data_IF_463600834317
#
_entry.id   IF_463600834317
#
_cell.length_a   1.000
_cell.length_b   1.000
_cell.length_c   1.000
_cell.angle_alpha   90.00
_cell.angle_beta   90.00
_cell.angle_gamma   90.00
#
_symmetry.space_group_name_H-M   'P 1'
#
loop_
_entity.id
_entity.type
_entity.pdbx_description
1 polymer ?
#
# COMPACT_ATOMS: atom_id res chain seq x y z
N UNK A 1 63.68 -16.78 19.82
CA UNK A 1 62.10 -17.14 19.13
C UNK A 1 61.14 -16.02 19.61
N UNK A 2 60.66 -15.04 19.03
CA UNK A 2 59.34 -14.95 18.65
C UNK A 2 58.76 -14.12 17.31
N UNK A 3 58.12 -15.05 16.08
CA UNK A 3 57.73 -13.88 15.46
C UNK A 3 56.36 -13.43 15.56
N UNK A 4 56.52 -12.46 15.58
CA UNK A 4 54.88 -10.88 15.31
C UNK A 4 54.57 -11.56 13.88
N UNK A 5 53.27 -12.51 14.42
CA UNK A 5 52.09 -11.93 13.20
C UNK A 5 51.13 -10.99 12.75
N UNK A 6 50.74 -10.05 11.87
CA UNK A 6 49.97 -9.43 11.70
C UNK A 6 49.05 -9.97 11.44
N UNK A 7 47.80 -9.81 12.36
CA UNK A 7 46.35 -9.79 12.19
C UNK A 7 45.91 -9.23 11.51
N UNK A 8 45.45 -9.17 10.22
CA UNK A 8 44.88 -8.61 9.07
C UNK A 8 43.18 -8.38 9.50
N UNK A 9 42.75 -7.19 10.13
CA UNK A 9 41.36 -7.46 10.26
C UNK A 9 40.57 -7.37 8.82
N UNK A 10 39.51 -7.94 8.44
CA UNK A 10 39.17 -8.03 7.35
C UNK A 10 37.14 -7.44 7.89
N UNK A 11 37.32 -5.33 7.66
CA UNK A 11 36.21 -5.06 7.51
C UNK A 11 35.55 -5.14 6.93
N UNK A 12 34.07 -6.21 7.06
CA UNK A 12 32.84 -6.33 6.37
C UNK A 12 32.39 -5.42 6.46
N UNK A 13 32.20 -4.77 5.93
CA UNK A 13 30.65 -3.51 5.39
C UNK A 13 29.70 -4.63 5.15
N UNK A 14 28.87 -4.21 6.28
CA UNK A 14 27.35 -5.14 5.66
C UNK A 14 26.59 -3.98 5.49
N UNK A 15 26.21 -3.92 3.72
CA UNK A 15 25.54 -3.50 3.09
C UNK A 15 24.00 -3.77 3.55
N UNK A 16 23.66 -3.31 4.64
CA UNK A 16 21.70 -3.13 4.81
C UNK A 16 21.79 -2.90 3.99
N UNK A 17 20.87 -3.95 3.21
CA UNK A 17 19.94 -3.44 2.16
C UNK A 17 18.59 -3.00 2.68
N UNK A 18 18.57 -2.25 3.02
CA UNK A 18 17.06 -1.30 3.28
C UNK A 18 15.97 -1.61 2.37
N UNK A 19 15.16 -2.99 2.87
CA UNK A 19 13.84 -2.97 2.18
C UNK A 19 12.96 -1.49 2.47
N UNK A 20 13.11 -0.92 1.71
CA UNK A 20 12.40 0.33 0.92
C UNK A 20 11.71 0.58 1.15
N UNK A 21 10.09 0.35 1.63
CA UNK A 21 8.42 0.11 1.53
C UNK A 21 8.30 1.05 -0.57
N UNK A 22 9.09 0.19 -1.48
CA UNK A 22 8.58 0.84 -2.80
C UNK A 22 7.07 1.37 -2.91
N UNK A 23 7.11 1.91 -3.26
CA UNK A 23 5.83 2.64 -3.80
C UNK A 23 5.33 2.00 -5.04
N UNK A 24 4.82 1.22 -5.66
CA UNK A 24 4.43 0.46 -6.99
C UNK A 24 3.27 0.52 -7.57
N UNK A 25 3.29 1.04 -8.71
CA UNK A 25 2.16 0.91 -9.68
C UNK A 25 1.94 0.06 -10.89
N UNK A 26 1.31 -0.96 -10.92
CA UNK A 26 1.58 -2.02 -12.17
C UNK A 26 0.49 -2.05 -12.65
N UNK A 27 0.09 -1.32 -13.98
CA UNK A 27 -1.43 -1.51 -14.89
C UNK A 27 -0.85 -2.73 -15.95
N UNK A 28 -1.80 -3.35 -16.31
CA UNK A 28 -2.12 -4.32 -17.69
C UNK A 28 -3.74 -4.15 -18.04
N UNK A 29 -2.82 -3.42 -19.63
CA UNK A 29 -4.32 -2.88 -20.27
C UNK A 29 -4.68 -4.34 -21.65
N UNK A 30 -5.96 -4.65 -21.40
CA UNK A 30 -5.91 -5.46 -22.50
C UNK A 30 -5.92 -5.13 -23.88
N UNK A 31 -6.23 -6.17 -24.85
CA UNK A 31 -5.80 -5.51 -26.21
C UNK A 31 -7.19 -4.50 -26.71
N UNK A 32 -7.39 -3.83 -26.84
CA UNK A 32 -8.75 -3.18 -27.12
C UNK A 32 -8.67 -1.73 -26.05
N UNK A 33 -8.38 -2.08 -24.43
CA UNK A 33 -8.71 -0.96 -24.19
C UNK A 33 -8.10 0.62 -24.68
N UNK A 34 -8.79 1.34 -24.23
CA UNK A 34 -8.63 2.79 -24.31
C UNK A 34 -7.91 3.34 -23.57
N UNK A 35 -7.49 3.34 -22.72
CA UNK A 35 -6.90 4.13 -21.53
C UNK A 35 -5.18 3.59 -21.56
N UNK A 36 -5.18 2.25 -21.25
CA UNK A 36 -3.59 1.50 -21.53
C UNK A 36 -3.41 1.51 -22.53
N UNK A 37 -4.23 1.27 -23.75
CA UNK A 37 -3.72 1.35 -25.30
C UNK A 37 -3.19 -0.65 -25.54
N UNK A 38 -3.92 -1.12 -24.47
CA UNK A 38 -3.02 -2.82 -24.88
C UNK A 38 -1.51 -3.10 -24.28
N UNK A 39 -1.15 -1.71 -23.45
CA UNK A 39 0.24 -1.96 -23.00
C UNK A 39 -0.04 -2.80 -21.09
N UNK A 40 1.37 -3.09 -21.03
CA UNK A 40 1.53 -3.26 -19.83
C UNK A 40 2.64 -1.96 -19.29
N UNK A 41 2.36 -1.79 -17.98
CA UNK A 41 2.83 -0.17 -17.56
C UNK A 41 3.64 -0.50 -15.76
N UNK A 42 4.72 -0.54 -15.76
CA UNK A 42 5.06 -0.23 -14.74
C UNK A 42 5.59 0.97 -14.28
N UNK A 43 5.47 1.52 -13.37
CA UNK A 43 6.10 2.64 -12.35
C UNK A 43 5.95 2.40 -10.96
N UNK A 44 7.64 2.95 -10.76
CA UNK A 44 7.96 2.37 -9.34
C UNK A 44 9.20 4.46 -8.80
N UNK A 45 9.38 4.26 -7.10
CA UNK A 45 10.00 5.72 -7.35
C UNK A 45 11.18 5.17 -7.89
N UNK A 46 11.83 4.67 -8.57
CA UNK A 46 12.84 4.88 -9.70
C UNK A 46 12.73 5.46 -10.51
N UNK A 47 11.42 5.28 -11.18
CA UNK A 47 11.15 6.46 -12.68
C UNK A 47 9.91 6.88 -12.76
N UNK A 48 9.19 7.25 -11.37
CA UNK A 48 7.97 7.91 -11.57
C UNK A 48 7.30 8.80 -10.35
N UNK A 49 7.22 9.94 -10.08
CA UNK A 49 6.44 10.84 -8.78
C UNK A 49 5.06 10.31 -8.47
N UNK A 50 4.85 9.98 -7.02
CA UNK A 50 3.45 9.56 -6.84
C UNK A 50 3.05 10.46 -5.82
N UNK A 51 2.26 11.30 -6.22
CA UNK A 51 1.21 12.32 -5.01
C UNK A 51 0.38 12.24 -4.98
N UNK A 52 0.03 11.54 -3.61
CA UNK A 52 -1.39 11.36 -2.90
C UNK A 52 -2.14 12.68 -2.19
N UNK A 53 -3.55 12.86 -2.39
CA UNK A 53 -4.34 13.62 -2.16
C UNK A 53 -5.30 13.22 -1.41
N UNK A 54 -6.30 13.85 -0.59
CA UNK A 54 -7.61 13.67 0.06
C UNK A 54 -8.94 14.25 -1.39
N UNK A 55 -9.68 13.43 -2.15
CA UNK A 55 -9.97 14.00 -2.89
C UNK A 55 -11.90 14.44 -2.23
N UNK A 56 -12.61 15.76 -2.81
CA UNK A 56 -13.81 16.10 -2.19
C UNK A 56 -14.77 15.18 -1.85
N UNK A 57 -15.17 13.89 -2.36
CA UNK A 57 -15.69 12.71 -1.36
C UNK A 57 -15.42 12.34 -0.67
N UNK A 58 -13.76 12.42 -0.06
CA UNK A 58 -13.14 11.66 1.53
C UNK A 58 -12.82 11.06 1.08
N UNK A 59 -12.33 10.37 0.01
CA UNK A 59 -11.58 9.21 -1.22
C UNK A 59 -9.95 9.93 -1.38
N UNK A 60 -9.47 9.10 -2.28
CA UNK A 60 -7.79 9.48 -2.98
C UNK A 60 -7.88 9.98 -4.18
N UNK A 61 -7.25 10.89 -4.53
CA UNK A 61 -6.33 10.87 -5.28
C UNK A 61 -5.30 10.69 -5.94
N UNK A 62 -4.33 10.39 -6.39
CA UNK A 62 -3.44 10.00 -6.52
C UNK A 62 -3.01 10.43 -8.19
N UNK A 63 -1.73 11.48 -8.26
CA UNK A 63 -1.37 11.33 -9.46
C UNK A 63 0.21 10.93 -9.06
N UNK A 64 0.26 10.39 -11.04
CA UNK A 64 1.36 9.74 -10.96
C UNK A 64 2.19 10.39 -12.24
N UNK A 65 3.46 10.66 -12.38
CA UNK A 65 4.26 11.59 -13.56
C UNK A 65 5.38 10.66 -13.63
N UNK A 66 5.69 9.79 -14.76
CA UNK A 66 6.98 9.34 -15.27
C UNK A 66 8.11 10.31 -15.12
N UNK A 67 9.18 10.01 -14.63
CA UNK A 67 10.78 10.54 -14.36
C UNK A 67 10.69 11.94 -15.09
N UNK A 68 10.47 11.39 -16.75
CA UNK A 68 11.20 12.35 -17.74
C UNK A 68 9.49 13.37 -18.23
N UNK A 69 8.32 13.34 -17.15
CA UNK A 69 7.28 14.24 -17.14
C UNK A 69 6.56 13.88 -18.47
N UNK A 70 6.51 12.78 -19.45
CA UNK A 70 6.12 12.75 -20.76
C UNK A 70 4.48 12.11 -20.51
N UNK A 71 4.66 11.12 -19.70
CA UNK A 71 3.23 10.39 -19.60
C UNK A 71 3.07 10.64 -17.79
N UNK A 72 1.62 11.09 -17.67
CA UNK A 72 0.97 10.81 -16.67
C UNK A 72 -0.45 10.13 -16.29
N UNK A 73 -0.87 9.85 -15.34
CA UNK A 73 -1.83 9.57 -15.04
C UNK A 73 -2.67 9.56 -13.64
N UNK A 74 -3.62 9.39 -13.73
CA UNK A 74 -3.87 10.07 -12.12
C UNK A 74 -5.42 8.65 -11.89
N UNK A 75 -5.63 8.56 -10.56
CA UNK A 75 -6.22 6.94 -9.95
C UNK A 75 -7.42 8.08 -8.95
N UNK A 76 -8.66 7.80 -9.00
CA UNK A 76 -9.28 8.40 -8.04
C UNK A 76 -10.40 7.25 -7.66
N UNK A 77 -10.41 7.11 -6.02
CA UNK A 77 -11.18 6.27 -5.35
C UNK A 77 -12.55 6.86 -4.13
N UNK A 78 -12.99 6.49 -4.32
CA UNK A 78 -14.46 7.10 -3.42
C UNK A 78 -15.28 6.16 -2.71
N UNK A 79 -15.38 5.95 -1.30
CA UNK A 79 -16.63 5.26 -1.14
C UNK A 79 -17.89 5.60 -1.18
N UNK A 80 -18.89 4.57 -1.26
CA UNK A 80 -20.16 5.28 -0.99
C UNK A 80 -20.66 6.41 -0.43
N UNK A 81 -21.01 7.26 -0.11
CA UNK A 81 -21.73 8.20 0.98
C UNK A 81 -20.86 8.94 1.43
N UNK A 82 -19.40 9.63 0.41
CA UNK A 82 -18.36 10.60 0.93
C UNK A 82 -17.81 9.86 2.20
N UNK A 83 -18.01 8.55 2.43
CA UNK A 83 -17.30 7.73 3.45
C UNK A 83 -15.81 7.25 3.32
N UNK A 84 -14.78 7.72 4.33
CA UNK A 84 -13.83 7.22 4.50
C UNK A 84 -13.27 5.92 3.69
N UNK A 85 -12.17 5.99 2.80
CA UNK A 85 -12.10 4.31 2.42
C UNK A 85 -11.32 3.48 3.48
N UNK A 86 -12.24 2.35 3.63
CA UNK A 86 -11.26 1.09 4.28
C UNK A 86 -11.11 0.33 3.63
N UNK A 87 -10.18 -0.81 4.19
CA UNK A 87 -10.31 -2.44 4.11
C UNK A 87 -11.70 -2.80 3.44
N UNK A 88 -11.80 -3.79 2.25
CA UNK A 88 -12.99 -3.86 1.92
C UNK A 88 -13.38 -3.97 -0.17
N UNK A 89 -13.82 -4.78 -0.55
CA UNK A 89 -14.31 -4.78 -1.82
C UNK A 89 -15.37 -3.72 -1.95
N UNK A 90 -15.11 -2.86 -3.30
CA UNK A 90 -15.87 -1.87 -3.82
C UNK A 90 -16.22 -2.21 -4.99
N UNK A 91 -17.55 -2.87 -5.21
CA UNK A 91 -17.86 -3.75 -6.60
C UNK A 91 -18.91 -2.67 -7.15
N UNK A 92 -18.83 -2.89 -8.04
CA UNK A 92 -20.21 -2.17 -9.18
C UNK A 92 -19.52 -0.18 -9.14
N UNK A 93 -18.30 -0.24 -8.98
CA UNK A 93 -17.86 1.27 -9.27
C UNK A 93 -18.19 2.36 -10.74
N UNK A 94 -18.92 3.34 -10.36
CA UNK A 94 -19.54 4.32 -11.89
C UNK A 94 -18.22 5.08 -11.72
N UNK A 95 -18.36 6.28 -12.81
CA UNK A 95 -17.67 6.93 -12.87
C UNK A 95 -17.07 7.99 -11.72
N UNK A 96 -16.13 8.32 -11.21
CA UNK A 96 -15.63 9.61 -10.37
C UNK A 96 -15.56 10.46 -11.42
N UNK A 97 -16.19 11.76 -11.07
CA UNK A 97 -16.77 12.59 -9.79
C UNK A 97 -18.46 12.14 -10.04
N UNK A 98 -18.98 11.38 -10.84
CA UNK A 98 -20.62 11.52 -11.22
C UNK A 98 -20.92 10.43 -10.56
N UNK A 99 -20.15 9.53 -9.85
CA UNK A 99 -21.08 8.24 -9.47
C UNK A 99 -22.23 8.63 -8.08
N UNK A 100 -23.14 7.79 -7.88
CA UNK A 100 -24.47 7.88 -7.34
C UNK A 100 -23.84 8.29 -5.86
N UNK A 101 -24.32 8.51 -5.13
CA UNK A 101 -24.35 8.64 -3.38
C UNK A 101 -24.05 7.14 -3.15
N UNK A 102 -24.56 6.20 -3.29
CA UNK A 102 -24.93 5.05 -3.14
C UNK A 102 -23.35 3.99 -3.88
N UNK A 103 -22.77 4.53 -4.85
CA UNK A 103 -21.89 3.72 -5.24
C UNK A 103 -20.78 4.20 -4.82
N UNK A 104 -19.69 3.41 -5.47
CA UNK A 104 -18.01 3.77 -5.36
C UNK A 104 -17.84 4.34 -6.86
N UNK A 105 -17.10 5.48 -6.46
CA UNK A 105 -16.09 6.01 -7.77
C UNK A 105 -15.06 5.67 -7.89
N UNK A 106 -14.87 5.64 -9.31
CA UNK A 106 -13.65 4.88 -9.66
C UNK A 106 -13.69 6.10 -10.91
N UNK A 107 -11.99 6.39 -10.81
CA UNK A 107 -11.94 6.65 -12.50
C UNK A 107 -9.88 6.51 -12.49
N UNK A 108 -9.42 5.48 -13.59
CA UNK A 108 -7.98 5.88 -13.99
C UNK A 108 -8.26 6.45 -15.36
N UNK A 109 -7.46 7.52 -15.74
CA UNK A 109 -7.22 8.09 -16.61
C UNK A 109 -5.97 8.85 -16.73
N UNK A 110 -5.26 9.23 -17.88
CA UNK A 110 -3.88 9.92 -18.23
C UNK A 110 -3.28 10.23 -19.45
N UNK A 111 -2.47 11.17 -19.66
CA UNK A 111 -1.74 11.10 -20.99
C UNK A 111 -2.55 11.46 -22.18
N UNK A 112 -4.26 12.05 -22.23
CA UNK A 112 -5.07 12.66 -23.20
C UNK A 112 -6.18 11.18 -23.40
N UNK A 113 -6.03 10.55 -22.27
CA UNK A 113 -7.05 9.36 -22.04
C UNK A 113 -7.91 9.05 -21.18
N UNK A 114 -9.32 9.26 -21.19
CA UNK A 114 -10.13 8.98 -20.35
C UNK A 114 -11.66 8.44 -20.92
N UNK A 115 -12.42 7.89 -19.71
CA UNK A 115 -13.29 7.59 -20.31
C UNK A 115 -14.69 8.93 -19.97
N UNK A 116 -15.53 8.82 -20.84
CA UNK A 116 -17.09 9.55 -20.52
C UNK A 116 -17.55 9.08 -19.36
N UNK A 117 -18.03 7.36 -19.60
CA UNK A 117 -18.55 6.61 -18.80
C UNK A 117 -17.53 5.32 -18.20
N UNK A 118 -17.60 4.31 -17.11
CA UNK A 118 -16.63 3.05 -17.06
C UNK A 118 -18.13 2.54 -16.06
N UNK A 119 -17.80 1.33 -15.86
CA UNK A 119 -17.71 0.11 -14.61
C UNK A 119 -16.53 -0.31 -14.46
N UNK A 120 -16.81 -0.11 -13.33
CA UNK A 120 -15.37 -1.22 -12.29
C UNK A 120 -15.85 -1.98 -11.22
N UNK A 121 -14.42 -2.28 -10.65
CA UNK A 121 -14.11 -2.19 -8.89
C UNK A 121 -13.00 -1.96 -8.70
N UNK A 122 -13.02 -1.98 -7.73
CA UNK A 122 -11.67 -1.65 -6.69
C UNK A 122 -11.56 -2.48 -5.15
N UNK A 123 -10.71 -3.11 -5.04
CA UNK A 123 -10.40 -3.72 -3.85
C UNK A 123 -9.52 -3.24 -2.61
N UNK A 124 -9.72 -2.26 -1.56
CA UNK A 124 -8.72 -2.03 -0.44
C UNK A 124 -8.05 -2.94 0.47
N UNK A 125 -7.22 -3.32 0.01
CA UNK A 125 -6.26 -4.50 1.20
C UNK A 125 -6.17 -4.04 1.96
N UNK A 126 -5.31 -2.81 1.96
CA UNK A 126 -4.63 -1.99 3.56
C UNK A 126 -4.85 -0.70 3.44
N UNK A 127 -4.86 0.68 4.44
CA UNK A 127 -4.84 1.53 3.91
C UNK A 127 -4.91 2.38 5.27
N UNK A 128 -3.93 3.44 5.19
CA UNK A 128 -3.48 4.12 6.47
C UNK A 128 -3.65 5.47 5.99
N UNK A 129 -4.08 6.35 7.07
CA UNK A 129 -4.22 7.78 6.82
C UNK A 129 -3.01 8.50 7.98
N UNK A 130 -2.86 10.06 7.63
CA UNK A 130 -2.40 11.31 8.29
C UNK A 130 -3.97 11.42 8.80
N UNK A 131 -2.85 12.97 10.17
CA UNK A 131 -3.60 13.59 10.95
C UNK A 131 -4.74 14.43 10.36
N UNK A 132 -4.63 14.70 8.58
CA UNK A 132 -5.13 15.15 7.56
C UNK A 132 -5.94 14.20 6.80
N UNK A 133 -6.11 13.39 7.03
CA UNK A 133 -6.51 12.22 6.33
C UNK A 133 -6.35 12.09 4.87
N UNK A 134 -5.30 12.20 4.49
CA UNK A 134 -4.35 12.46 3.53
C UNK A 134 -3.92 10.58 3.45
N UNK A 135 -4.01 9.97 2.49
CA UNK A 135 -2.75 8.47 2.51
C UNK A 135 -1.73 8.76 2.94
N UNK A 136 -1.08 7.48 3.87
CA UNK A 136 0.31 7.31 4.66
C UNK A 136 0.57 6.11 3.82
N UNK A 137 -0.29 5.19 3.59
CA UNK A 137 -0.06 3.83 3.12
C UNK A 137 -1.43 3.44 2.30
N UNK A 138 -0.93 2.69 1.33
CA UNK A 138 -2.16 1.71 0.70
C UNK A 138 -1.69 0.63 -0.19
N UNK A 139 -2.22 -0.44 0.06
CA UNK A 139 -2.59 -1.47 -0.82
C UNK A 139 -3.83 -1.75 -1.47
N UNK A 140 -3.93 -1.68 -3.10
CA UNK A 140 -5.32 -1.84 -3.73
C UNK A 140 -5.10 -2.57 -4.98
N UNK A 141 -5.90 -3.29 -5.20
CA UNK A 141 -6.08 -3.12 -7.24
C UNK A 141 -7.39 -2.74 -7.98
N UNK A 142 -7.86 -2.27 -8.62
CA UNK A 142 -8.41 -1.87 -9.36
C UNK A 142 -8.88 -2.41 -11.04
N UNK A 143 -9.97 -2.44 -11.19
CA UNK A 143 -10.33 -3.03 -12.54
C UNK A 143 -11.41 -1.77 -13.57
N UNK A 144 -11.08 -1.51 -14.40
CA UNK A 144 -11.81 -0.25 -14.63
C UNK A 144 -12.13 -1.06 -16.67
N UNK A 145 -13.39 -0.40 -17.21
CA UNK A 145 -14.03 -0.61 -18.78
C UNK A 145 -14.32 0.48 -18.62
N UNK A 146 -13.88 1.39 -20.32
CA UNK A 146 -14.88 2.45 -21.05
C UNK A 146 -15.83 2.02 -21.42
N UNK A 147 -16.97 2.87 -21.20
CA UNK A 147 -17.87 3.17 -22.50
C UNK A 147 -18.57 1.69 -22.45
N UNK A 148 -18.56 1.16 -21.80
CA UNK A 148 -19.09 -0.22 -21.57
C UNK A 148 -18.39 -1.46 -22.10
N UNK A 149 -17.19 -1.38 -22.55
CA UNK A 149 -16.87 -1.76 -23.57
C UNK A 149 -15.99 -3.62 -22.59
N UNK A 150 -16.14 -4.35 -22.89
CA UNK A 150 -15.12 -5.65 -22.25
C UNK A 150 -13.66 -5.40 -21.97
N UNK A 151 -12.85 -5.24 -22.97
CA UNK A 151 -11.36 -4.82 -22.61
C UNK A 151 -11.62 -3.61 -21.33
N UNK A 152 -10.77 -4.39 -20.15
CA UNK A 152 -10.39 -3.75 -19.18
C UNK A 152 -8.83 -2.93 -19.28
N UNK A 153 -8.67 -2.20 -18.31
CA UNK A 153 -7.42 -1.55 -17.52
C UNK A 153 -7.44 -2.43 -16.11
N UNK A 154 -6.60 -2.68 -15.57
CA UNK A 154 -6.55 -3.46 -14.48
C UNK A 154 -5.38 -3.00 -13.61
N UNK A 155 -5.03 -2.51 -12.11
CA UNK A 155 -4.17 -1.90 -11.59
C UNK A 155 -3.42 -2.75 -10.29
N UNK A 156 -2.62 -2.25 -9.78
CA UNK A 156 -2.47 -2.74 -8.99
C UNK A 156 -1.40 -1.77 -7.99
N UNK A 157 -1.96 -1.02 -7.07
CA UNK A 157 -1.32 0.02 -5.70
C UNK A 157 -0.31 -0.57 -4.84
N UNK A 158 1.06 0.02 -4.85
CA UNK A 158 1.56 -0.74 -3.16
C UNK A 158 2.20 1.25 -2.98
N UNK A 159 1.97 1.48 -1.59
CA UNK A 159 2.36 2.65 -1.42
C UNK A 159 2.70 2.81 0.40
N UNK A 160 3.71 2.91 0.73
CA UNK A 160 4.48 2.76 2.16
C UNK A 160 4.03 1.50 2.72
N UNK A 161 4.02 0.50 2.37
CA UNK A 161 3.66 -0.86 2.63
C UNK A 161 4.68 -1.14 3.74
N UNK A 162 4.62 -0.62 4.75
CA UNK A 162 5.68 -1.15 5.86
C UNK A 162 4.99 -2.90 5.90
N UNK A 163 5.71 -3.60 5.61
CA UNK A 163 5.38 -5.44 5.89
C UNK A 163 5.00 -5.26 7.19
N UNK A 164 3.91 -6.56 7.17
CA UNK A 164 3.23 -6.10 8.58
C UNK A 164 4.31 -7.45 9.74
N UNK A 165 4.87 -6.47 10.89
CA UNK A 165 5.52 -7.50 11.32
C UNK A 165 4.98 -7.85 12.68
N UNK A 166 4.95 -9.07 12.47
CA UNK A 166 3.12 -9.34 12.84
C UNK A 166 2.95 -10.89 13.58
N UNK A 167 2.31 -11.44 13.94
CA UNK A 167 2.01 -12.85 14.42
C UNK A 167 0.64 -12.92 14.23
N UNK A 168 0.32 -13.89 14.30
CA UNK A 168 -1.43 -14.47 14.06
C UNK A 168 -1.40 -15.72 15.27
N UNK A 169 -2.47 -15.47 16.29
CA UNK A 169 -2.59 -16.73 17.56
C UNK A 169 -4.37 -17.25 17.00
N UNK A 170 -4.00 -18.89 17.34
CA UNK A 170 -4.99 -19.60 17.07
C UNK A 170 -4.84 -20.55 18.82
N UNK A 171 -6.49 -20.58 19.12
CA UNK A 171 -6.61 -21.86 20.35
C UNK A 171 -6.25 -20.32 21.46
N UNK A 172 -5.65 -19.71 21.20
CA UNK A 172 -5.42 -18.57 22.31
C UNK A 172 -6.57 -17.42 22.74
N UNK A 173 -7.16 -16.76 23.42
CA UNK A 173 -7.82 -16.05 23.80
C UNK A 173 -7.00 -14.86 24.20
N UNK A 174 -6.18 -13.83 23.47
CA UNK A 174 -5.27 -12.50 23.81
C UNK A 174 -6.37 -11.42 24.74
N UNK A 175 -5.33 -11.14 25.76
CA UNK A 175 -5.24 -9.95 26.45
C UNK A 175 -4.45 -9.12 26.19
N UNK A 176 -3.43 -9.33 26.03
CA UNK A 176 -2.28 -8.36 25.45
C UNK A 176 -1.30 -9.00 24.52
N UNK A 177 -0.16 -7.70 24.30
CA UNK A 177 0.73 -8.54 23.47
C UNK A 177 1.98 -6.92 23.36
N UNK A 178 3.20 -7.60 23.15
CA UNK A 178 4.52 -6.98 23.76
C UNK A 178 5.24 -6.95 22.23
N UNK A 179 5.51 -5.60 21.49
CA UNK A 179 6.19 -5.84 20.68
C UNK A 179 7.48 -5.21 21.25
N UNK A 180 8.72 -5.84 20.85
CA UNK A 180 10.41 -5.23 21.57
C UNK A 180 11.35 -5.44 20.12
N UNK A 181 11.99 -4.46 20.00
CA UNK A 181 13.31 -4.23 19.17
C UNK A 181 13.88 -4.71 20.08
N UNK A 182 14.70 -5.15 20.18
CA UNK A 182 16.03 -5.87 20.57
C UNK A 182 17.38 -5.17 20.73
N UNK A 183 17.54 -5.17 19.07
CA UNK A 183 18.31 -3.96 18.68
C UNK A 183 18.57 -2.30 19.22
N UNK A 184 17.32 -1.62 19.03
CA UNK A 184 16.83 -0.46 19.40
C UNK A 184 16.64 -0.43 21.04
N UNK A 185 16.36 -1.49 21.68
CA UNK A 185 15.49 -1.46 22.96
C UNK A 185 14.02 -0.52 22.84
N UNK A 186 13.48 -0.22 21.77
CA UNK A 186 12.31 0.25 22.16
C UNK A 186 11.26 -0.94 22.64
N UNK A 187 10.38 -0.32 23.23
CA UNK A 187 9.18 -2.02 23.93
C UNK A 187 7.54 -1.26 23.74
N UNK A 188 6.42 -1.23 23.14
CA UNK A 188 5.45 -1.17 22.99
C UNK A 188 4.63 -2.38 23.65
N UNK A 189 3.57 -1.72 24.70
CA UNK A 189 2.91 -3.16 25.42
C UNK A 189 1.51 -2.33 25.00
N UNK A 190 0.40 -3.40 24.93
CA UNK A 190 -1.00 -3.12 24.26
C UNK A 190 -1.64 -4.22 24.36
N UNK A 191 -2.79 -3.53 24.86
CA UNK A 191 -3.92 -3.96 25.67
C UNK A 191 -4.97 -4.82 24.04
N UNK A 192 -5.28 -5.91 23.60
CA UNK A 192 -5.64 -6.45 22.17
C UNK A 192 -6.10 -7.83 22.64
N UNK A 193 -7.75 -8.09 21.96
CA UNK A 193 -8.42 -9.28 22.11
C UNK A 193 -8.25 -9.67 20.28
N UNK A 194 -7.30 -9.12 19.20
CA UNK A 194 -7.62 -9.30 18.39
C UNK A 194 -6.93 -10.95 18.15
N UNK A 195 -7.00 -11.07 16.50
CA UNK A 195 -6.13 -12.52 16.95
C UNK A 195 -4.75 -12.42 15.93
N UNK A 196 -4.66 -10.84 15.22
CA UNK A 196 -3.55 -10.49 14.41
C UNK A 196 -3.31 -9.42 15.04
N UNK A 197 -1.75 -8.80 14.99
CA UNK A 197 -1.46 -8.28 15.71
C UNK A 197 0.32 -7.86 14.74
N UNK A 198 -0.15 -6.71 14.44
CA UNK A 198 1.35 -6.15 13.92
C UNK A 198 2.26 -4.87 14.69
N UNK A 199 3.30 -5.03 15.09
CA UNK A 199 3.92 -4.33 15.85
C UNK A 199 4.47 -2.86 15.18
N UNK A 200 4.84 -2.74 13.56
CA UNK A 200 5.26 -2.00 12.98
C UNK A 200 3.97 -1.11 13.26
N UNK A 201 2.73 -1.31 12.87
CA UNK A 201 1.25 -0.78 12.97
C UNK A 201 0.92 -0.22 14.32
N UNK A 202 1.96 -0.99 15.20
CA UNK A 202 1.31 -0.65 16.70
C UNK A 202 2.68 0.57 17.35
N UNK A 203 3.50 1.64 16.41
CA UNK A 203 4.47 2.41 16.47
C UNK A 203 5.53 1.68 16.74
N UNK A 204 6.08 0.57 16.45
CA UNK A 204 7.42 0.33 16.87
C UNK A 204 8.22 0.27 15.62
N UNK A 205 9.30 1.24 15.83
CA UNK A 205 10.41 1.44 14.96
C UNK A 205 11.31 0.11 14.69
N UNK A 206 11.31 -0.08 13.36
CA UNK A 206 12.29 -1.44 12.82
C UNK A 206 12.71 -0.93 11.63
N UNK A 207 14.02 -1.09 11.57
CA UNK A 207 15.29 -1.28 10.76
C UNK A 207 15.33 -2.42 9.83
N UNK A 208 15.36 -2.71 8.70
CA UNK A 208 16.03 -3.78 8.12
C UNK A 208 17.36 -4.27 8.57
N UNK A 209 17.80 -5.85 9.54
CA UNK A 209 18.58 -6.23 10.41
C UNK A 209 18.17 -6.05 11.93
N UNK A 210 17.52 -5.48 12.20
CA UNK A 210 16.99 -5.44 13.52
C UNK A 210 16.28 -6.55 14.01
N UNK A 211 16.70 -6.93 15.50
CA UNK A 211 16.42 -8.14 16.16
C UNK A 211 14.73 -8.00 16.45
N UNK A 212 13.59 -8.29 16.37
CA UNK A 212 12.66 -8.29 17.28
C UNK A 212 11.74 -9.55 17.57
N UNK A 213 11.51 -9.39 18.84
CA UNK A 213 10.68 -10.14 19.91
C UNK A 213 9.11 -9.45 20.05
N UNK A 214 8.10 -10.56 19.22
CA UNK A 214 6.53 -10.63 19.46
C UNK A 214 6.37 -11.46 20.66
N UNK A 215 5.78 -10.68 21.51
CA UNK A 215 5.24 -11.84 23.21
C UNK A 215 3.48 -11.36 23.15
N UNK A 216 2.88 -12.76 23.07
CA UNK A 216 1.25 -12.68 23.23
C UNK A 216 0.91 -13.13 24.50
N UNK A 217 -0.01 -12.78 25.38
CA UNK A 217 -0.44 -13.05 26.91
C UNK A 217 -1.74 -13.12 26.73
N UNK A 218 -2.32 -14.41 26.86
CA UNK A 218 -4.08 -14.79 27.18
C UNK A 218 -4.52 -16.04 27.44
N UNK A 219 -5.51 -16.66 27.59
CA UNK A 219 -5.88 -17.49 27.96
C UNK A 219 -5.62 -18.90 26.63
N UNK A 220 -5.53 -19.87 27.03
CA UNK A 220 -5.57 -21.09 25.77
C UNK A 220 -7.28 -21.40 26.06
N UNK A 221 -7.86 -22.05 24.51
CA UNK A 221 -9.03 -22.14 24.23
C UNK A 221 -9.79 -23.72 24.27
#
# INVERSE_FOLDING_TARGET
>A
MNVFKPALACLLLAASCAASAETRLTLKSDAGDYIGAGKNYLYTDANATFRYSKNYDNGITLNISSGNGSVWWTLDLAAPGNAQLQPGSYEAATRFPFQATSEPGLNFSGSGRGCNTLTGRFDIFEVSYDSQGVVNGINASFEQHCEGATPALRGQLSYNLVPPMGVSTVGVTPISYTCLNRTSGQRLVRKSTATLFDCKQAGLQVNPGDQVTISITGSAE
#
